data_IF_855214067372
#
_entry.id   IF_855214067372
#
_cell.length_a   1.000
_cell.length_b   1.000
_cell.length_c   1.000
_cell.angle_alpha   90.00
_cell.angle_beta   90.00
_cell.angle_gamma   90.00
#
_symmetry.space_group_name_H-M   'P 1'
#
loop_
_entity.id
_entity.type
_entity.pdbx_description
1 polymer ?
#
# COMPACT_ATOMS: atom_id res chain seq x y z
N UNK A 1 15.20 21.06 14.86
CA UNK A 1 15.89 20.01 14.34
C UNK A 1 15.87 20.48 12.95
N UNK A 2 16.96 20.07 12.39
CA UNK A 2 17.94 20.43 10.99
C UNK A 2 17.92 19.26 10.07
N UNK A 3 17.68 17.51 10.14
CA UNK A 3 17.90 17.09 9.40
C UNK A 3 16.66 15.37 10.02
N UNK A 4 16.40 14.60 9.37
CA UNK A 4 15.77 13.25 9.74
C UNK A 4 16.22 12.49 8.46
N UNK A 5 16.05 10.99 9.12
CA UNK A 5 16.32 10.02 8.46
C UNK A 5 14.80 8.90 7.98
N UNK A 6 14.47 9.29 7.12
CA UNK A 6 13.22 8.43 6.79
C UNK A 6 13.79 6.58 6.20
N UNK A 7 13.40 5.91 6.98
CA UNK A 7 13.23 4.64 6.47
C UNK A 7 12.10 4.18 5.69
N UNK A 8 12.19 3.33 4.79
CA UNK A 8 11.01 2.70 4.30
C UNK A 8 11.62 1.58 3.37
N UNK A 9 10.23 0.67 3.18
CA UNK A 9 10.97 -0.90 2.34
C UNK A 9 10.69 -0.13 0.95
N UNK A 10 11.65 -0.98 0.15
CA UNK A 10 12.34 -0.90 -1.32
C UNK A 10 10.78 -1.32 -2.23
N UNK A 11 10.03 -0.39 -2.03
CA UNK A 11 8.71 -0.85 -2.84
C UNK A 11 8.74 0.11 -3.94
N UNK A 12 8.00 0.90 -5.19
CA UNK A 12 7.75 1.81 -5.68
C UNK A 12 6.36 2.76 -4.74
N UNK A 13 5.42 1.67 -4.01
CA UNK A 13 4.24 2.04 -2.73
C UNK A 13 4.84 2.99 -2.06
N UNK A 14 6.36 2.66 -0.80
CA UNK A 14 6.75 2.89 -0.03
C UNK A 14 7.43 4.02 -0.23
N UNK A 15 8.47 4.19 -1.45
CA UNK A 15 9.17 5.29 -1.92
C UNK A 15 8.36 6.30 -1.90
N UNK A 16 7.43 6.05 -2.58
CA UNK A 16 6.07 7.35 -3.11
C UNK A 16 5.26 7.85 -1.68
N UNK A 17 4.89 7.12 -0.56
CA UNK A 17 4.90 7.24 0.56
C UNK A 17 6.06 8.34 1.13
N UNK A 18 7.35 7.83 1.26
CA UNK A 18 8.11 8.81 2.24
C UNK A 18 8.04 10.18 1.43
N UNK A 19 8.91 9.85 0.38
CA UNK A 19 8.40 11.24 -0.44
C UNK A 19 7.43 11.91 -0.30
N UNK A 20 6.15 11.47 0.13
CA UNK A 20 5.20 12.63 0.23
C UNK A 20 5.04 13.07 2.05
N UNK A 21 5.76 12.13 2.31
CA UNK A 21 6.21 12.56 3.84
C UNK A 21 7.19 13.34 4.03
N UNK A 22 8.28 13.64 3.42
CA UNK A 22 9.37 13.70 3.13
C UNK A 22 9.04 15.96 2.76
N UNK A 23 7.80 15.84 2.09
CA UNK A 23 7.10 17.21 1.72
C UNK A 23 6.88 17.84 2.89
N UNK A 24 6.40 17.12 3.64
CA UNK A 24 6.06 18.22 5.07
C UNK A 24 6.95 18.19 6.12
N UNK A 25 8.10 17.05 6.09
CA UNK A 25 9.19 17.86 6.69
C UNK A 25 10.20 18.66 6.10
N UNK A 26 10.15 18.96 4.79
CA UNK A 26 10.88 19.78 4.05
C UNK A 26 9.88 21.62 4.00
N UNK A 27 8.45 21.18 4.19
CA UNK A 27 7.91 22.96 4.46
C UNK A 27 8.13 23.33 5.87
N UNK A 28 8.80 22.55 7.02
CA UNK A 28 9.15 22.87 8.11
C UNK A 28 10.57 22.99 7.99
N UNK A 29 11.72 23.04 7.15
CA UNK A 29 12.80 23.35 6.74
C UNK A 29 13.67 22.09 7.64
N UNK A 30 13.06 20.97 7.34
CA UNK A 30 13.74 19.75 7.92
C UNK A 30 14.56 19.10 6.56
N UNK A 31 15.87 18.93 6.50
CA UNK A 31 16.21 18.53 5.63
C UNK A 31 16.18 16.81 5.67
N UNK A 32 16.01 16.16 4.91
CA UNK A 32 15.33 14.73 4.65
C UNK A 32 16.59 13.68 4.04
N UNK A 33 17.14 12.69 4.35
CA UNK A 33 17.76 11.91 4.03
C UNK A 33 16.66 9.80 3.74
N UNK A 34 16.53 9.80 2.42
CA UNK A 34 15.88 8.33 2.61
C UNK A 34 17.38 7.22 2.77
N UNK A 35 16.46 6.04 3.45
CA UNK A 35 17.05 4.85 3.50
C UNK A 35 16.08 3.54 3.11
N UNK A 36 16.59 3.23 1.66
CA UNK A 36 15.80 1.78 1.94
C UNK A 36 15.64 0.76 2.58
N UNK A 37 14.94 -0.26 3.33
CA UNK A 37 15.27 -1.43 4.29
C UNK A 37 14.83 -2.66 3.31
N UNK A 38 15.17 -3.83 3.97
CA UNK A 38 14.17 -5.23 3.75
C UNK A 38 14.08 -4.63 5.32
N UNK A 39 12.92 -5.95 5.25
CA UNK A 39 12.05 -5.85 6.21
C UNK A 39 12.27 -6.76 7.61
N UNK A 40 13.26 -7.20 7.39
CA UNK A 40 14.43 -8.05 8.10
C UNK A 40 15.15 -6.75 8.94
N UNK A 41 15.61 -5.48 8.49
CA UNK A 41 16.53 -4.81 9.00
C UNK A 41 15.41 -3.64 9.61
N UNK A 42 14.64 -3.30 9.68
CA UNK A 42 13.59 -2.55 10.16
C UNK A 42 14.04 -2.70 11.74
N UNK A 43 14.17 -2.91 12.24
CA UNK A 43 14.17 -3.66 13.85
C UNK A 43 15.49 -2.89 14.14
N UNK A 44 16.52 -3.40 13.52
CA UNK A 44 17.84 -2.94 13.92
C UNK A 44 18.07 -1.60 13.35
N UNK A 45 17.59 -1.14 12.26
CA UNK A 45 17.64 0.43 12.05
C UNK A 45 16.80 0.96 12.67
N UNK A 46 16.14 0.90 13.51
CA UNK A 46 15.71 2.00 14.54
C UNK A 46 16.24 1.67 15.75
N UNK A 47 16.76 1.05 16.25
CA UNK A 47 17.11 0.40 17.76
C UNK A 47 18.78 1.35 17.52
N UNK A 48 19.59 1.15 16.06
CA UNK A 48 20.99 1.94 16.27
C UNK A 48 20.71 3.20 16.10
N UNK A 49 19.54 3.62 15.44
CA UNK A 49 19.32 5.38 15.18
C UNK A 49 19.80 5.20 13.62
N UNK A 50 19.48 4.44 12.81
CA UNK A 50 20.09 4.47 11.80
C UNK A 50 18.63 5.36 10.90
N UNK A 51 17.54 5.06 11.31
CA UNK A 51 16.69 5.37 10.87
C UNK A 51 15.33 6.22 12.38
N UNK A 52 15.42 7.96 11.76
CA UNK A 52 14.63 8.48 12.73
C UNK A 52 13.04 8.12 12.68
N UNK A 53 12.44 8.24 11.19
CA UNK A 53 11.37 7.90 11.33
C UNK A 53 11.02 7.09 10.19
N UNK A 54 10.12 5.75 10.66
CA UNK A 54 9.99 4.44 9.94
C UNK A 54 8.24 5.34 9.16
N UNK A 55 8.44 5.38 7.73
CA UNK A 55 6.72 5.36 7.05
C UNK A 55 6.68 4.06 6.48
N UNK A 56 4.82 3.95 6.66
CA UNK A 56 4.53 3.24 5.94
C UNK A 56 4.23 1.76 6.70
N UNK A 57 4.18 1.68 7.97
CA UNK A 57 4.11 0.65 8.98
C UNK A 57 2.83 0.07 9.04
N UNK A 58 2.53 -1.37 8.49
CA UNK A 58 1.03 -1.59 8.37
C UNK A 58 0.75 -2.52 10.07
N UNK A 59 -0.11 -1.67 10.53
CA UNK A 59 -0.91 -2.21 11.57
C UNK A 59 -1.82 -2.81 11.54
N UNK A 60 -1.87 -3.65 12.01
CA UNK A 60 -1.29 -4.62 13.36
C UNK A 60 -0.26 -5.26 12.44
N UNK A 61 0.17 -5.65 11.48
CA UNK A 61 1.13 -6.90 11.08
C UNK A 61 2.46 -6.18 11.49
N UNK A 62 2.66 -4.99 11.77
CA UNK A 62 3.97 -4.56 12.14
C UNK A 62 4.05 -3.28 13.35
N UNK A 63 3.05 -3.96 14.34
CA UNK A 63 3.39 -3.56 15.68
C UNK A 63 4.33 -3.94 16.40
N UNK A 64 5.30 -5.05 16.18
CA UNK A 64 6.18 -5.48 16.31
C UNK A 64 7.50 -4.68 16.83
N UNK A 65 7.37 -3.52 15.65
CA UNK A 65 8.67 -2.28 15.25
C UNK A 65 8.33 -1.25 16.36
N UNK A 66 7.05 -0.58 16.76
CA UNK A 66 6.49 0.14 17.77
C UNK A 66 6.91 -0.33 19.40
N UNK A 67 7.60 0.50 20.15
CA UNK A 67 8.27 -0.17 21.45
C UNK A 67 8.28 1.34 22.78
N UNK A 68 8.75 1.24 23.49
CA UNK A 68 9.20 2.18 24.49
C UNK A 68 10.46 3.11 24.15
N UNK A 69 10.77 2.91 23.12
CA UNK A 69 12.21 4.14 22.41
C UNK A 69 11.06 4.80 21.30
N UNK A 70 9.68 4.03 21.17
CA UNK A 70 9.08 5.06 19.80
C UNK A 70 7.61 5.59 19.82
N UNK A 71 7.20 6.38 18.82
CA UNK A 71 6.34 6.97 19.13
C UNK A 71 4.99 6.53 17.62
N UNK A 72 4.15 6.10 17.22
CA UNK A 72 3.24 5.37 16.51
C UNK A 72 2.51 7.07 15.98
N UNK A 73 2.21 7.53 14.89
CA UNK A 73 1.71 8.57 14.57
C UNK A 73 0.99 8.69 12.95
N UNK A 74 0.37 9.78 12.80
CA UNK A 74 -0.86 9.67 11.80
C UNK A 74 -1.17 8.17 11.44
N UNK A 75 -2.31 8.36 10.21
CA UNK A 75 -2.72 7.46 9.65
C UNK A 75 -2.90 7.45 8.08
N UNK A 76 -1.70 7.08 7.61
CA UNK A 76 -1.74 7.50 6.08
C UNK A 76 -2.64 6.63 5.08
N UNK A 77 -3.32 5.68 5.12
CA UNK A 77 -3.58 4.76 4.17
C UNK A 77 -4.13 3.73 4.64
N UNK A 78 -4.99 2.92 4.48
CA UNK A 78 -5.84 1.70 4.97
C UNK A 78 -5.16 0.43 4.03
N UNK A 79 -4.41 -0.38 3.96
CA UNK A 79 -4.01 -1.42 3.52
C UNK A 79 -4.90 -2.35 3.72
N UNK A 80 -5.63 -3.01 2.68
CA UNK A 80 -6.39 -4.41 2.89
C UNK A 80 -6.16 -5.42 1.70
N UNK A 81 -6.14 -6.11 1.50
CA UNK A 81 -6.38 -7.56 0.61
C UNK A 81 -7.85 -7.68 0.13
N UNK A 82 -7.90 -7.20 -1.40
CA UNK A 82 -9.40 -6.83 -1.33
C UNK A 82 -9.34 -8.02 -3.00
N UNK A 83 -10.94 -8.83 -3.29
CA UNK A 83 -11.09 -9.05 -4.10
C UNK A 83 -11.60 -8.34 -5.19
N UNK A 84 -11.37 -8.68 -6.55
CA UNK A 84 -11.44 -7.29 -7.41
C UNK A 84 -11.62 -8.25 -8.77
N UNK A 85 -12.21 -7.60 -9.84
CA UNK A 85 -12.05 -8.63 -11.39
C UNK A 85 -12.48 -7.35 -12.59
N UNK A 86 -12.17 -7.79 -13.73
CA UNK A 86 -11.76 -6.86 -15.47
C UNK A 86 -13.50 -6.14 -15.30
N UNK A 87 -14.31 -6.50 -14.77
CA UNK A 87 -16.09 -5.68 -14.50
C UNK A 87 -16.75 -6.12 -13.68
N UNK A 88 -17.72 -5.13 -13.15
CA UNK A 88 -18.30 -5.38 -12.09
C UNK A 88 -19.18 -6.31 -12.08
N UNK A 89 -19.18 -7.01 -10.45
CA UNK A 89 -19.53 -8.44 -10.17
C UNK A 89 -20.66 -7.95 -8.76
N UNK A 90 -21.52 -9.16 -8.64
CA UNK A 90 -22.20 -9.42 -7.01
C UNK A 90 -20.64 -9.69 -6.48
N UNK A 91 -21.19 -10.01 -4.90
CA UNK A 91 -20.34 -9.67 -3.37
C UNK A 91 -20.13 -11.44 -3.93
N UNK A 92 -18.88 -11.58 -3.48
CA UNK A 92 -17.93 -12.50 -3.88
C UNK A 92 -18.41 -13.92 -3.34
N UNK A 93 -19.58 -14.45 -2.09
CA UNK A 93 -20.03 -14.86 -1.64
C UNK A 93 -21.20 -15.48 -2.61
N UNK A 94 -21.58 -15.12 -3.62
CA UNK A 94 -22.53 -15.48 -4.66
C UNK A 94 -22.11 -15.72 -6.16
N UNK A 95 -20.90 -15.44 -6.40
CA UNK A 95 -20.37 -15.65 -7.32
C UNK A 95 -20.29 -17.11 -7.64
N UNK A 96 -19.87 -17.60 -9.01
CA UNK A 96 -20.09 -18.76 -9.37
C UNK A 96 -18.87 -19.52 -10.17
N UNK A 97 -18.33 -20.65 -10.95
CA UNK A 97 -17.48 -20.47 -12.33
C UNK A 97 -18.15 -20.30 -13.60
N UNK A 98 -19.58 -19.52 -13.27
CA UNK A 98 -20.33 -19.33 -14.56
C UNK A 98 -19.79 -17.66 -14.42
N UNK A 99 -19.23 -16.74 -14.24
CA UNK A 99 -19.30 -15.68 -13.69
C UNK A 99 -17.66 -15.10 -13.60
N UNK A 100 -16.47 -15.87 -12.93
CA UNK A 100 -15.37 -16.28 -13.22
C UNK A 100 -14.87 -17.65 -13.45
N UNK A 101 -13.73 -17.24 -14.56
CA UNK A 101 -13.08 -19.04 -15.07
C UNK A 101 -11.51 -19.24 -14.11
N UNK A 102 -11.42 -18.43 -13.52
CA UNK A 102 -9.62 -18.65 -12.75
C UNK A 102 -9.94 -17.75 -11.72
N UNK A 103 -8.77 -17.95 -10.90
CA UNK A 103 -8.62 -16.52 -9.45
C UNK A 103 -7.01 -16.31 -10.05
N UNK A 104 -6.75 -15.00 -9.77
CA UNK A 104 -5.16 -14.76 -10.39
C UNK A 104 -4.90 -14.11 -8.78
N UNK A 105 -3.84 -13.95 -8.43
CA UNK A 105 -3.90 -13.66 -6.78
C UNK A 105 -2.24 -13.06 -7.08
N UNK A 106 -1.89 -12.27 -6.15
CA UNK A 106 -0.60 -11.62 -5.85
C UNK A 106 -0.38 -12.55 -4.78
N UNK A 107 0.99 -12.85 -4.94
CA UNK A 107 1.95 -13.51 -3.97
C UNK A 107 1.82 -13.36 -2.27
N UNK A 108 1.58 -11.95 -2.38
CA UNK A 108 1.61 -11.68 -0.75
C UNK A 108 0.34 -11.84 -0.51
N UNK A 109 -0.65 -12.12 -1.08
CA UNK A 109 -2.33 -11.95 -1.00
C UNK A 109 -2.43 -13.28 -1.08
N UNK A 110 -1.90 -14.64 -1.25
CA UNK A 110 -1.80 -16.03 -1.26
C UNK A 110 -2.58 -16.81 0.01
N UNK A 111 -2.02 -16.50 0.73
CA UNK A 111 -2.61 -17.18 2.18
C UNK A 111 -3.68 -16.74 2.49
N UNK A 112 -3.99 -15.23 2.69
CA UNK A 112 -5.68 -14.85 3.03
C UNK A 112 -6.22 -15.37 2.02
N UNK A 113 -6.02 -15.71 0.76
CA UNK A 113 -6.92 -16.57 -0.68
C UNK A 113 -7.39 -17.91 0.05
N UNK A 114 -6.06 -18.65 0.35
CA UNK A 114 -6.17 -19.97 0.64
C UNK A 114 -7.17 -20.27 1.55
N UNK A 115 -7.46 -19.10 2.84
CA UNK A 115 -7.90 -19.59 3.63
C UNK A 115 -9.48 -18.97 3.32
N UNK A 116 -9.43 -17.93 2.31
CA UNK A 116 -11.07 -17.81 2.54
C UNK A 116 -11.71 -18.69 1.21
N UNK A 117 -10.97 -19.51 0.81
CA UNK A 117 -11.48 -20.55 -0.65
C UNK A 117 -12.43 -21.68 0.39
N UNK A 118 -11.66 -21.82 1.45
CA UNK A 118 -12.37 -22.90 2.27
C UNK A 118 -13.56 -22.95 2.72
N UNK A 119 -14.32 -21.52 2.55
CA UNK A 119 -15.77 -20.70 2.67
C UNK A 119 -16.82 -20.65 1.22
N UNK A 120 -15.55 -20.88 0.60
CA UNK A 120 -15.98 -20.18 -0.91
C UNK A 120 -16.07 -21.53 -2.05
N UNK A 121 -16.91 -22.30 -1.65
CA UNK A 121 -16.89 -23.93 -2.16
C UNK A 121 -16.91 -23.92 -3.67
N UNK A 122 -17.65 -22.97 -4.68
CA UNK A 122 -17.83 -22.47 -5.46
C UNK A 122 -16.80 -22.39 -6.42
N UNK A 123 -16.00 -21.48 -5.74
CA UNK A 123 -14.48 -20.67 -6.23
C UNK A 123 -13.63 -21.53 -5.73
N UNK A 124 -13.24 -22.40 -4.85
CA UNK A 124 -12.32 -23.70 -4.98
C UNK A 124 -11.75 -24.49 -5.62
N UNK A 125 -12.80 -24.66 -6.42
CA UNK A 125 -12.51 -25.73 -8.09
C UNK A 125 -11.89 -25.18 -9.23
N UNK A 126 -11.86 -23.39 -9.17
CA UNK A 126 -11.14 -22.45 -9.90
C UNK A 126 -9.47 -23.10 -9.80
N UNK A 127 -9.09 -23.00 -11.58
CA UNK A 127 -7.88 -22.82 -11.82
C UNK A 127 -6.91 -21.15 -10.90
N UNK A 128 -6.06 -21.88 -9.99
CA UNK A 128 -5.02 -20.41 -9.31
C UNK A 128 -4.08 -20.41 -9.85
N UNK A 129 -4.13 -18.96 -10.19
CA UNK A 129 -2.51 -18.74 -10.83
C UNK A 129 -1.84 -17.90 -9.44
N UNK A 130 -1.18 -17.64 -9.18
CA UNK A 130 0.01 -16.86 -8.42
C UNK A 130 0.56 -16.21 -9.14
N UNK A 131 1.23 -14.97 -8.98
CA UNK A 131 1.66 -13.88 -9.97
C UNK A 131 2.40 -12.93 -8.83
N UNK A 132 3.78 -12.57 -9.26
CA UNK A 132 4.32 -11.39 -8.35
C UNK A 132 4.22 -10.22 -8.64
N UNK A 133 3.77 -9.39 -7.84
CA UNK A 133 3.12 -7.86 -7.57
C UNK A 133 3.71 -7.25 -9.13
N UNK A 134 4.88 -7.06 -9.55
CA UNK A 134 5.21 -6.15 -10.85
C UNK A 134 5.14 -6.94 -11.97
N UNK A 135 4.62 -8.12 -12.05
CA UNK A 135 3.85 -9.11 -13.27
C UNK A 135 2.44 -8.37 -13.35
N UNK A 136 1.53 -7.96 -12.19
CA UNK A 136 0.16 -8.33 -12.24
C UNK A 136 -0.20 -7.81 -12.98
N UNK A 137 -0.18 -6.36 -13.92
CA UNK A 137 -0.77 -5.11 -14.38
C UNK A 137 -0.56 -6.20 -15.82
N UNK A 138 0.66 -6.69 -16.39
CA UNK A 138 0.53 -6.87 -17.33
C UNK A 138 -0.38 -8.42 -17.94
N UNK A 139 -0.51 -9.27 -16.38
CA UNK A 139 -0.94 -10.77 -16.41
C UNK A 139 -2.60 -10.12 -16.64
N UNK A 140 -3.11 -8.50 -15.98
CA UNK A 140 -4.21 -8.56 -16.47
C UNK A 140 -4.89 -7.75 -17.45
N UNK A 141 -3.64 -7.15 -17.84
CA UNK A 141 -4.06 -6.74 -19.54
C UNK A 141 -3.82 -8.09 -20.56
N UNK A 142 -3.12 -8.67 -20.35
CA UNK A 142 -3.40 -10.14 -20.97
C UNK A 142 -4.92 -10.56 -20.86
N UNK A 143 -5.34 -10.99 -19.76
CA UNK A 143 -6.59 -11.04 -19.49
C UNK A 143 -7.44 -10.90 -19.88
N UNK A 144 -8.05 -9.21 -20.03
CA UNK A 144 -8.68 -8.36 -20.74
C UNK A 144 -8.52 -8.56 -22.30
N UNK A 145 -7.51 -9.02 -23.08
CA UNK A 145 -7.39 -8.95 -24.31
C UNK A 145 -7.47 -10.28 -24.38
N UNK A 146 -7.28 -11.64 -24.17
CA UNK A 146 -7.89 -12.91 -24.26
C UNK A 146 -9.40 -13.11 -23.61
N UNK A 147 -9.92 -12.19 -23.31
CA UNK A 147 -11.65 -12.56 -22.93
C UNK A 147 -11.63 -13.28 -21.78
N UNK A 148 -10.66 -13.69 -20.80
CA UNK A 148 -10.43 -14.18 -19.73
C UNK A 148 -11.18 -13.39 -18.58
N UNK A 149 -11.88 -14.19 -17.55
CA UNK A 149 -13.00 -13.48 -16.69
C UNK A 149 -12.46 -13.89 -15.34
N UNK A 150 -11.30 -13.19 -15.01
CA UNK A 150 -10.93 -14.10 -13.84
C UNK A 150 -10.98 -13.15 -12.35
N UNK A 151 -11.40 -13.65 -11.16
CA UNK A 151 -11.28 -13.21 -9.65
C UNK A 151 -9.80 -12.82 -9.32
N UNK A 152 -9.48 -11.66 -9.17
CA UNK A 152 -8.47 -11.45 -8.63
C UNK A 152 -8.18 -10.92 -6.94
N UNK A 153 -7.26 -11.42 -6.45
CA UNK A 153 -6.90 -10.94 -5.35
C UNK A 153 -5.35 -10.40 -5.41
N UNK A 154 -5.24 -8.98 -4.73
CA UNK A 154 -4.41 -8.14 -4.13
C UNK A 154 -4.65 -7.31 -3.37
N UNK A 155 -3.22 -7.20 -2.53
CA UNK A 155 -3.36 -5.88 -1.60
C UNK A 155 -3.48 -4.60 -2.20
N UNK A 156 -4.26 -3.49 -1.40
CA UNK A 156 -4.93 -2.62 -1.93
C UNK A 156 -3.88 -1.44 -0.99
N UNK A 157 -3.30 -0.01 -0.89
CA UNK A 157 -3.15 0.13 -2.67
C UNK A 157 -2.04 -1.06 -3.11
N UNK A 158 -2.28 -0.42 -4.54
CA UNK A 158 -1.37 -1.04 -5.21
C UNK A 158 -1.51 -0.37 -6.68
N UNK A 159 -0.70 -0.02 -7.78
CA UNK A 159 -0.80 0.50 -8.97
C UNK A 159 -1.93 -0.25 -9.84
N UNK A 160 -2.27 -1.24 -9.84
CA UNK A 160 -3.24 -2.31 -10.45
C UNK A 160 -4.74 -1.32 -10.29
N UNK A 161 -4.82 -1.10 -8.97
CA UNK A 161 -6.00 0.00 -8.61
C UNK A 161 -6.09 1.15 -9.74
N UNK A 162 -5.14 1.83 -9.69
CA UNK A 162 -4.75 3.41 -10.19
C UNK A 162 -5.33 3.01 -12.17
N UNK A 163 -4.35 2.15 -12.87
CA UNK A 163 -4.87 1.50 -13.95
C UNK A 163 -6.39 1.75 -14.47
N UNK A 164 -7.27 1.25 -13.57
CA UNK A 164 -8.57 1.51 -13.74
C UNK A 164 -8.73 -0.25 -14.67
N UNK A 165 -8.22 -0.72 -14.35
CA UNK A 165 -8.55 -2.40 -14.55
C UNK A 165 -9.39 -2.88 -14.09
N UNK A 166 -9.51 -2.62 -12.56
CA UNK A 166 -10.08 -3.95 -11.95
C UNK A 166 -11.42 -2.68 -11.37
N UNK A 167 -12.63 -3.67 -11.54
CA UNK A 167 -13.96 -3.17 -10.33
C UNK A 167 -13.56 -4.50 -8.99
N UNK A 168 -13.67 -3.13 -7.91
CA UNK A 168 -13.82 -4.09 -6.31
C UNK A 168 -15.02 -5.29 -6.55
N UNK A 169 -14.80 -6.04 -5.83
CA UNK A 169 -15.88 -7.31 -5.79
C UNK A 169 -16.00 -6.86 -3.95
N UNK A 170 -17.16 -7.02 -3.50
CA UNK A 170 -17.86 -7.31 -2.18
C UNK A 170 -17.67 -8.22 -1.55
N UNK A 171 -16.64 -8.04 -0.16
CA UNK A 171 -16.48 -9.42 0.37
C UNK A 171 -17.28 -8.93 1.62
N UNK A 172 -18.66 -9.41 2.32
CA UNK A 172 -19.37 -9.10 3.24
C UNK A 172 -19.32 -9.89 4.56
N UNK A 173 -18.07 -10.99 3.62
CA UNK A 173 -17.65 -11.60 4.94
C UNK A 173 -16.63 -11.60 5.58
N UNK A 174 -15.88 -10.24 4.90
CA UNK A 174 -14.26 -9.94 5.22
C UNK A 174 -13.62 -11.27 5.27
N UNK A 175 -13.71 -11.97 4.28
CA UNK A 175 -12.71 -13.33 3.93
C UNK A 175 -11.55 -13.14 3.73
N UNK A 176 -10.91 -12.04 3.26
CA UNK A 176 -9.46 -11.95 3.27
C UNK A 176 -8.82 -11.39 4.26
N UNK A 177 -9.70 -10.69 5.03
CA UNK A 177 -9.14 -9.91 6.50
C UNK A 177 -9.49 -8.79 6.91
N UNK A 178 -9.44 -7.84 7.24
CA UNK A 178 -9.99 -6.84 7.99
C UNK A 178 -9.04 -5.62 7.02
N UNK A 179 -9.62 -4.56 7.31
CA UNK A 179 -8.77 -3.09 6.95
C UNK A 179 -7.21 -3.18 7.83
N UNK A 180 -6.18 -2.92 7.52
CA UNK A 180 -5.44 -2.11 8.47
C UNK A 180 -4.82 -0.72 8.07
N UNK A 181 -3.83 -0.08 9.00
CA UNK A 181 -3.65 1.51 9.16
C UNK A 181 -2.51 1.45 8.52
N UNK A 182 -1.54 2.26 7.76
CA UNK A 182 -0.94 2.44 7.26
C UNK A 182 -0.35 3.79 8.51
N UNK A 183 0.93 3.68 9.09
CA UNK A 183 1.30 4.46 10.07
C UNK A 183 3.14 4.72 9.63
N UNK A 184 3.45 5.83 10.59
CA UNK A 184 4.68 6.33 10.63
C UNK A 184 5.00 5.81 12.28
N UNK A 185 6.33 5.41 12.57
CA UNK A 185 7.22 5.53 13.39
C UNK A 185 8.21 6.10 13.96
N UNK A 186 8.38 6.86 14.66
CA UNK A 186 9.43 8.04 15.03
C UNK A 186 9.91 7.63 16.47
N UNK A 187 11.23 7.99 16.42
CA UNK A 187 11.91 7.54 17.58
C UNK A 187 11.30 8.71 18.63
N UNK A 188 11.44 8.22 19.76
CA UNK A 188 10.66 9.09 21.29
C UNK A 188 11.89 9.86 21.11
N UNK A 189 13.31 10.14 21.07
CA UNK A 189 14.34 10.92 21.21
C UNK A 189 14.57 12.20 20.28
N UNK A 190 13.80 11.66 19.09
CA UNK A 190 13.46 12.32 17.82
C UNK A 190 12.22 13.42 18.27
N UNK A 191 11.41 12.67 18.67
CA UNK A 191 10.16 13.32 18.86
C UNK A 191 10.31 14.68 19.81
N UNK A 192 10.99 14.02 20.62
CA UNK A 192 10.90 15.00 21.76
C UNK A 192 11.46 16.57 21.18
N UNK A 193 12.64 16.42 20.67
CA UNK A 193 12.96 17.59 19.91
C UNK A 193 12.65 18.11 18.78
N UNK A 194 11.52 17.76 18.14
CA UNK A 194 10.84 17.81 16.89
C UNK A 194 10.10 19.19 17.69
N UNK A 195 9.70 20.32 16.19
CA UNK A 195 8.73 21.10 16.58
C UNK A 195 6.98 20.32 17.01
N UNK A 196 6.05 21.04 17.70
CA UNK A 196 5.05 20.40 18.05
C UNK A 196 4.04 20.53 16.49
N UNK A 197 4.27 21.89 16.01
CA UNK A 197 3.35 21.79 14.65
C UNK A 197 3.49 21.37 13.62
N UNK A 198 4.96 20.95 13.50
CA UNK A 198 5.28 19.62 12.39
C UNK A 198 5.09 17.87 13.28
N UNK A 199 5.05 17.89 14.38
CA UNK A 199 4.50 16.58 14.46
C UNK A 199 3.05 16.44 14.53
N UNK A 200 1.80 17.68 14.68
CA UNK A 200 0.34 17.73 14.69
C UNK A 200 0.60 17.73 12.98
N UNK A 201 1.18 18.40 11.87
CA UNK A 201 0.58 17.98 11.00
C UNK A 201 1.57 16.65 10.48
N UNK A 202 2.47 16.18 10.74
CA UNK A 202 2.50 14.64 10.20
C UNK A 202 1.46 13.56 11.19
N UNK A 203 0.55 14.16 12.36
CA UNK A 203 -0.11 13.19 12.79
C UNK A 203 -1.34 13.44 12.29
N UNK A 204 -1.52 14.05 11.52
CA UNK A 204 -2.99 14.89 10.73
C UNK A 204 -3.18 14.15 9.35
N UNK A 205 -1.75 14.27 8.62
CA UNK A 205 -1.38 13.69 7.48
C UNK A 205 -2.39 12.44 7.05
N UNK A 206 -2.88 12.13 5.99
CA UNK A 206 -3.55 10.94 5.14
C UNK A 206 -3.61 11.54 3.78
N UNK A 207 -3.35 10.27 3.18
CA UNK A 207 -2.80 10.16 1.54
C UNK A 207 -4.13 9.41 1.45
N UNK A 208 -4.35 8.16 1.69
CA UNK A 208 -5.59 7.26 1.36
C UNK A 208 -4.66 6.49 0.06
N UNK A 209 -6.02 5.01 -0.07
CA UNK A 209 -5.25 4.09 -1.14
C UNK A 209 -5.44 4.74 -2.70
N UNK A 210 -6.44 5.80 -2.58
CA UNK A 210 -6.36 6.12 -4.27
C UNK A 210 -5.09 6.66 -4.48
N UNK A 211 -4.35 8.20 -3.70
CA UNK A 211 -3.57 8.40 -3.90
C UNK A 211 -2.40 7.63 -3.81
N UNK A 212 -2.12 6.94 -3.04
CA UNK A 212 -1.00 5.45 -3.15
C UNK A 212 -1.25 4.99 -4.26
N UNK A 213 -2.25 4.57 -4.14
CA UNK A 213 -2.05 3.43 -5.92
C UNK A 213 -1.54 4.33 -7.08
N UNK A 214 -2.00 5.41 -7.02
CA UNK A 214 -1.55 6.63 -8.32
C UNK A 214 -0.12 6.91 -8.03
N UNK A 215 0.48 7.02 -6.94
CA UNK A 215 2.34 7.40 -6.93
C UNK A 215 2.96 5.73 -7.12
N UNK A 216 1.53 4.89 -6.51
CA UNK A 216 2.83 3.16 -6.84
C UNK A 216 2.71 3.01 -8.26
N UNK A 217 1.62 3.95 -9.03
CA UNK A 217 1.65 3.50 -10.59
C UNK A 217 2.97 4.24 -11.30
N UNK A 218 2.36 5.95 -10.72
CA UNK A 218 3.46 6.99 -11.27
C UNK A 218 5.03 6.37 -10.92
N UNK A 219 5.50 5.76 -10.01
CA UNK A 219 6.61 5.21 -9.86
C UNK A 219 7.61 3.61 -10.04
N UNK A 220 6.54 2.65 -10.13
CA UNK A 220 6.60 1.74 -10.05
C UNK A 220 6.03 1.26 -12.05
N UNK A 221 5.22 2.03 -12.60
CA UNK A 221 4.92 1.19 -13.99
C UNK A 221 5.52 2.38 -15.02
N UNK A 222 4.97 3.78 -14.60
CA UNK A 222 5.64 5.20 -15.52
C UNK A 222 7.41 5.65 -15.56
N UNK A 223 7.95 4.69 -14.33
CA UNK A 223 9.34 4.91 -13.70
C UNK A 223 9.60 6.23 -13.47
N UNK A 224 8.95 7.23 -13.03
CA UNK A 224 8.87 9.05 -12.79
C UNK A 224 9.79 8.20 -11.19
N UNK A 225 10.43 9.51 -10.97
CA UNK A 225 11.37 9.25 -9.81
C UNK A 225 10.24 9.99 -8.56
N UNK A 226 10.42 9.11 -7.75
CA UNK A 226 9.34 9.15 -5.96
C UNK A 226 9.28 10.81 -5.55
N UNK A 227 10.22 11.67 -5.57
CA UNK A 227 10.23 13.00 -5.53
C UNK A 227 9.13 13.76 -6.31
N UNK A 228 9.57 13.00 -8.00
CA UNK A 228 8.69 14.28 -8.37
C UNK A 228 7.08 13.93 -8.59
N UNK A 229 6.81 12.56 -8.24
CA UNK A 229 5.54 12.33 -8.32
C UNK A 229 4.92 12.53 -6.79
N UNK A 230 5.52 12.91 -5.89
CA UNK A 230 5.00 13.74 -4.55
C UNK A 230 4.76 14.81 -4.88
N UNK A 231 5.78 15.54 -5.72
CA UNK A 231 5.54 16.80 -6.12
C UNK A 231 3.87 17.23 -6.88
N UNK A 232 3.93 16.08 -7.78
CA UNK A 232 2.29 16.17 -8.24
C UNK A 232 1.35 15.95 -7.74
N UNK A 233 1.46 15.33 -6.76
CA UNK A 233 0.51 14.87 -5.67
C UNK A 233 0.46 16.34 -4.66
N UNK A 234 1.65 17.08 -4.45
CA UNK A 234 1.30 18.14 -3.55
C UNK A 234 0.34 19.13 -4.42
N UNK A 235 0.92 19.15 -5.35
CA UNK A 235 0.45 20.11 -6.71
C UNK A 235 -1.23 20.25 -6.96
N UNK A 236 -1.83 18.64 -6.41
CA UNK A 236 -3.30 18.44 -7.08
C UNK A 236 -3.22 18.10 -8.02
N UNK A 237 -2.30 17.52 -8.89
CA UNK A 237 -1.85 17.21 -10.35
C UNK A 237 -2.08 15.35 -10.57
N UNK A 238 -2.01 14.74 -9.41
CA UNK A 238 -2.22 13.16 -9.40
C UNK A 238 -2.86 11.95 -9.56
N UNK A 239 -4.40 12.93 -9.33
CA UNK A 239 -5.42 12.56 -10.31
C UNK A 239 -6.23 13.38 -10.61
N UNK A 240 -6.65 13.28 -11.92
CA UNK A 240 -7.60 13.86 -12.68
C UNK A 240 -8.86 14.39 -12.06
N UNK A 241 -9.45 15.48 -11.74
CA UNK A 241 -10.23 16.29 -11.07
C UNK A 241 -11.62 15.50 -11.59
N UNK A 242 -11.94 15.22 -13.05
CA UNK A 242 -12.98 14.63 -12.98
C UNK A 242 -12.69 13.00 -13.97
N UNK A 243 -12.37 12.11 -13.03
CA UNK A 243 -12.31 10.86 -13.27
C UNK A 243 -13.44 10.06 -12.46
#
# INVERSE_FOLDING_TARGET
MTQMTIGHLYTSLHAGCASAVARVLEAHEVEVEFVDLDPEDIEDALEQGEVDLLVSAWFPRDEKFSGPGSRVIGDLYQPQISFAALKALGPVNTLTSADVDRVIVADDSREALEKALKQLPALSALPMEVVGEAALIARLEKAQSEGEAPLVVATQPHAVFHASLLALVEDPGQLLGGEMSARMILREDVARKADTDLLDELSEMMLGNKVMSALDYMIGVEGQDPDEAAEAWQRGRLIPRDA
#
